data_IF_978256172567
#
_entry.id   IF_978256172567
#
_cell.length_a   1.000
_cell.length_b   1.000
_cell.length_c   1.000
_cell.angle_alpha   90.00
_cell.angle_beta   90.00
_cell.angle_gamma   90.00
#
_symmetry.space_group_name_H-M   'P 1'
#
loop_
_entity.id
_entity.type
_entity.pdbx_description
1 polymer ?
#
# COMPACT_ATOMS: atom_id res chain seq x y z
N UNK A 1 58.64 89.73 -9.04
CA UNK A 1 58.57 88.60 -9.89
C UNK A 1 58.91 87.36 -9.51
N UNK A 2 59.90 87.62 -8.49
CA UNK A 2 60.20 86.18 -7.71
C UNK A 2 59.01 85.85 -6.85
N UNK A 3 58.57 86.75 -5.70
CA UNK A 3 57.21 86.58 -5.17
C UNK A 3 56.19 86.20 -5.21
N UNK A 4 55.81 86.85 -6.10
CA UNK A 4 54.14 86.67 -6.97
C UNK A 4 54.12 85.19 -7.28
N UNK A 5 55.20 84.71 -7.99
CA UNK A 5 55.25 83.41 -8.36
C UNK A 5 55.35 82.00 -7.64
N UNK A 6 55.33 82.49 -6.33
CA UNK A 6 55.96 81.99 -5.61
C UNK A 6 54.15 81.55 -4.91
N UNK A 7 53.83 82.38 -4.64
CA UNK A 7 52.23 82.66 -4.36
C UNK A 7 51.22 81.70 -5.45
N UNK A 8 51.51 82.13 -6.41
CA UNK A 8 50.50 81.58 -7.58
C UNK A 8 50.78 80.07 -7.24
N UNK A 9 51.89 78.89 -7.00
CA UNK A 9 51.50 77.67 -6.67
C UNK A 9 51.47 77.78 -5.85
N UNK A 10 51.27 78.21 -4.80
CA UNK A 10 51.16 77.78 -3.37
C UNK A 10 49.68 77.83 -3.35
N UNK A 11 48.96 78.54 -4.05
CA UNK A 11 47.37 78.60 -4.20
C UNK A 11 47.25 77.24 -4.86
N UNK A 12 47.51 77.08 -6.36
CA UNK A 12 47.41 76.04 -6.97
C UNK A 12 47.34 74.52 -6.41
N UNK A 13 48.67 74.56 -5.54
CA UNK A 13 48.94 73.07 -4.78
C UNK A 13 47.66 72.73 -3.79
N UNK A 14 47.26 73.76 -2.96
CA UNK A 14 46.22 73.92 -2.35
C UNK A 14 44.88 73.53 -2.65
N UNK A 15 44.53 74.45 -4.08
CA UNK A 15 43.44 74.13 -4.39
C UNK A 15 43.82 72.39 -5.25
N UNK A 16 44.40 72.34 -5.74
CA UNK A 16 44.70 70.70 -6.02
C UNK A 16 44.29 69.72 -4.92
N UNK A 17 45.00 69.61 -3.93
CA UNK A 17 44.65 68.85 -2.57
C UNK A 17 43.64 68.64 -1.73
N UNK A 18 42.69 70.24 -2.14
CA UNK A 18 41.18 70.25 -1.94
C UNK A 18 40.49 69.17 -3.10
N UNK A 19 40.71 69.51 -3.87
CA UNK A 19 40.06 68.73 -5.41
C UNK A 19 40.17 66.94 -4.71
N UNK A 20 41.47 66.89 -4.49
CA UNK A 20 41.53 65.57 -4.27
C UNK A 20 41.27 64.84 -3.17
N UNK A 21 40.96 65.65 -2.39
CA UNK A 21 40.51 65.43 -0.62
C UNK A 21 38.63 65.32 -1.05
N UNK A 22 37.88 65.87 -1.99
CA UNK A 22 36.40 66.18 -2.25
C UNK A 22 36.44 64.76 -2.67
N UNK A 23 37.50 64.71 -3.98
CA UNK A 23 37.19 63.18 -5.03
C UNK A 23 37.27 62.04 -4.35
N UNK A 24 38.13 61.86 -3.14
CA UNK A 24 38.42 60.93 -1.79
C UNK A 24 37.00 60.60 -1.10
N UNK A 25 36.74 61.79 -0.65
CA UNK A 25 35.15 61.76 0.33
C UNK A 25 34.27 60.83 -0.51
N UNK A 26 34.02 61.54 -1.80
CA UNK A 26 32.97 61.03 -2.58
C UNK A 26 32.77 59.66 -2.74
N UNK A 27 34.08 59.08 -2.91
CA UNK A 27 34.16 57.87 -3.51
C UNK A 27 34.82 56.78 -2.14
N UNK A 28 34.45 57.42 -1.22
CA UNK A 28 34.48 56.75 -0.44
C UNK A 28 32.96 56.70 0.57
N UNK A 29 32.30 57.81 0.05
CA UNK A 29 30.49 57.58 0.62
C UNK A 29 29.84 56.93 -0.54
N UNK A 30 30.40 56.79 -1.84
CA UNK A 30 30.21 55.42 -2.88
C UNK A 30 30.24 53.99 -2.55
N UNK A 31 31.69 53.76 -1.94
CA UNK A 31 31.80 52.37 -1.87
C UNK A 31 31.54 52.38 0.05
N UNK A 32 31.51 53.26 0.62
CA UNK A 32 30.68 52.55 1.84
C UNK A 32 28.77 52.26 1.81
N UNK A 33 27.95 53.02 0.32
CA UNK A 33 27.00 52.49 0.58
C UNK A 33 26.72 51.10 -0.29
N UNK A 34 27.91 50.83 -1.13
CA UNK A 34 27.79 49.29 -1.69
C UNK A 34 28.34 48.19 -0.42
N UNK A 35 29.23 48.86 0.15
CA UNK A 35 29.27 47.65 1.34
C UNK A 35 28.43 47.42 2.51
N UNK A 36 27.65 48.77 2.40
CA UNK A 36 26.34 48.51 3.02
C UNK A 36 25.78 47.46 2.67
N UNK A 37 25.11 47.80 1.31
CA UNK A 37 24.14 47.19 0.54
C UNK A 37 24.44 45.98 0.62
N UNK A 38 26.15 45.21 -0.09
CA UNK A 38 26.48 44.03 0.25
C UNK A 38 26.31 43.33 1.65
N UNK A 39 26.45 43.92 2.56
CA UNK A 39 26.29 43.26 3.95
C UNK A 39 24.90 42.84 3.97
N UNK A 40 24.08 43.81 3.52
CA UNK A 40 22.23 43.48 3.75
C UNK A 40 22.28 42.20 2.86
N UNK A 41 22.95 42.29 1.37
CA UNK A 41 22.45 40.97 1.09
C UNK A 41 22.99 39.55 1.56
N UNK A 42 24.75 39.83 2.03
CA UNK A 42 25.08 38.67 2.76
C UNK A 42 24.36 38.37 4.16
N UNK A 43 23.61 39.01 4.68
CA UNK A 43 22.46 38.88 5.80
C UNK A 43 21.48 38.24 5.39
N UNK A 44 20.58 38.58 4.24
CA UNK A 44 18.94 38.15 4.18
C UNK A 44 20.03 36.88 3.57
N UNK A 45 21.10 36.49 2.94
CA UNK A 45 21.74 35.05 2.16
C UNK A 45 22.02 33.92 3.28
N UNK A 46 22.58 34.57 4.36
CA UNK A 46 22.43 33.68 5.56
C UNK A 46 21.32 33.48 6.56
N UNK A 47 20.37 34.50 6.29
CA UNK A 47 18.80 33.97 6.98
C UNK A 47 18.31 32.45 6.04
N UNK A 48 18.28 32.67 4.70
CA UNK A 48 17.77 32.07 3.71
C UNK A 48 18.92 30.39 3.60
N UNK A 49 20.13 30.70 4.24
CA UNK A 49 20.34 29.57 4.56
C UNK A 49 19.93 28.70 5.37
N UNK A 50 19.82 29.34 6.83
CA UNK A 50 19.44 28.76 8.05
C UNK A 50 18.14 28.39 7.77
N UNK A 51 17.15 28.82 7.07
CA UNK A 51 15.66 28.61 6.81
C UNK A 51 15.58 27.08 5.78
N UNK A 52 16.62 26.95 4.97
CA UNK A 52 16.95 25.89 3.99
C UNK A 52 17.17 24.69 5.05
N UNK A 53 18.32 25.07 6.16
CA UNK A 53 18.77 24.04 6.92
C UNK A 53 17.81 23.53 8.07
N UNK A 54 16.90 24.73 8.29
CA UNK A 54 16.00 24.11 9.74
C UNK A 54 14.75 23.08 8.24
N UNK A 55 14.21 23.69 7.29
CA UNK A 55 13.63 22.62 5.91
C UNK A 55 13.72 21.14 5.47
N UNK A 56 15.26 21.34 5.49
CA UNK A 56 15.74 20.05 5.46
C UNK A 56 16.24 19.34 6.80
N UNK A 57 15.72 19.42 7.78
CA UNK A 57 15.91 18.77 9.26
C UNK A 57 14.86 18.50 9.23
N UNK A 58 13.53 19.51 8.72
CA UNK A 58 12.32 18.82 9.44
C UNK A 58 11.96 17.79 8.22
N UNK A 59 12.00 17.81 6.71
CA UNK A 59 12.28 16.91 5.65
C UNK A 59 12.66 15.60 6.20
N UNK A 60 14.20 15.66 6.88
CA UNK A 60 14.48 14.14 7.48
C UNK A 60 14.10 14.11 8.60
N UNK A 61 13.34 14.58 9.29
CA UNK A 61 12.26 14.17 10.68
C UNK A 61 11.27 13.17 10.21
N UNK A 62 10.35 14.08 8.99
CA UNK A 62 8.99 13.56 8.25
C UNK A 62 9.84 12.38 7.43
N UNK A 63 11.30 12.04 6.57
CA UNK A 63 11.11 10.77 6.20
C UNK A 63 11.70 9.80 7.17
N UNK A 64 12.53 9.80 8.17
CA UNK A 64 12.47 9.05 9.35
C UNK A 64 11.04 8.31 10.15
N UNK A 65 10.25 9.21 10.21
CA UNK A 65 8.82 9.14 11.02
C UNK A 65 8.19 8.08 10.17
N UNK A 66 7.75 8.27 8.82
CA UNK A 66 7.60 7.52 7.54
C UNK A 66 8.13 6.61 7.16
N UNK A 67 9.71 6.41 7.35
CA UNK A 67 9.96 5.08 7.21
C UNK A 67 9.73 3.57 8.21
N UNK A 68 10.15 4.46 9.74
CA UNK A 68 8.84 3.51 10.47
C UNK A 68 7.90 3.44 10.71
N UNK A 69 6.82 4.02 10.42
CA UNK A 69 5.13 3.91 9.94
C UNK A 69 5.21 2.52 9.06
N UNK A 70 5.84 2.91 7.90
CA UNK A 70 5.75 1.87 6.84
C UNK A 70 6.29 0.91 7.37
N UNK A 71 7.78 0.78 7.86
CA UNK A 71 7.74 -0.50 8.34
C UNK A 71 7.18 -1.04 9.54
N UNK A 72 6.15 -0.16 10.11
CA UNK A 72 5.44 -1.01 11.47
C UNK A 72 4.39 -1.51 10.21
N UNK A 73 3.78 -0.81 9.15
CA UNK A 73 2.75 -1.27 8.13
C UNK A 73 3.02 -2.66 7.61
N UNK A 74 3.85 -2.85 7.59
CA UNK A 74 4.86 -3.85 6.62
C UNK A 74 4.71 -4.93 7.45
N UNK A 75 5.24 -4.81 8.84
CA UNK A 75 5.25 -5.98 9.77
C UNK A 75 3.54 -6.63 10.34
N UNK A 76 2.86 -5.71 10.25
CA UNK A 76 1.36 -6.13 10.65
C UNK A 76 0.86 -6.78 9.61
N UNK A 77 0.76 -6.18 7.95
CA UNK A 77 0.83 -6.87 6.85
C UNK A 77 1.47 -8.30 7.26
N UNK A 78 2.51 -8.25 6.90
CA UNK A 78 2.99 -10.02 7.22
C UNK A 78 2.71 -10.49 8.29
N UNK A 79 2.09 -10.53 9.50
CA UNK A 79 1.35 -10.96 10.64
C UNK A 79 0.69 -11.32 9.94
N UNK A 80 -0.73 -10.38 9.87
CA UNK A 80 -1.72 -10.97 8.87
C UNK A 80 -1.74 -11.82 7.95
N UNK A 81 -0.82 -11.65 7.44
CA UNK A 81 -0.91 -12.40 6.28
C UNK A 81 -0.75 -14.12 6.85
N UNK A 82 0.03 -14.33 7.66
CA UNK A 82 0.62 -15.44 7.89
C UNK A 82 -0.63 -16.28 8.74
N UNK A 83 -1.04 -15.11 9.61
CA UNK A 83 -2.08 -15.57 10.27
C UNK A 83 -3.58 -16.27 9.24
N UNK A 84 -3.70 -15.34 7.98
CA UNK A 84 -4.44 -16.15 7.12
C UNK A 84 -4.22 -16.76 6.87
N UNK A 85 -2.98 -16.97 6.07
CA UNK A 85 -2.75 -18.59 5.59
C UNK A 85 -2.46 -19.68 6.82
N UNK A 86 -2.11 -19.45 7.83
CA UNK A 86 -2.73 -20.30 8.48
C UNK A 86 -4.21 -21.28 8.71
N UNK A 87 -5.44 -19.94 8.76
CA UNK A 87 -6.79 -19.80 8.44
C UNK A 87 -6.94 -20.88 7.33
N UNK A 88 -6.69 -20.62 5.99
CA UNK A 88 -7.06 -20.82 5.19
C UNK A 88 -6.46 -22.57 5.28
N UNK A 89 -5.07 -22.90 5.81
CA UNK A 89 -4.37 -24.43 5.70
C UNK A 89 -5.18 -24.99 6.60
N UNK A 90 -5.94 -24.47 7.87
CA UNK A 90 -7.06 -25.71 8.83
C UNK A 90 -8.34 -25.49 7.79
N UNK A 91 -9.08 -24.64 7.13
CA UNK A 91 -9.95 -24.75 6.36
C UNK A 91 -10.16 -25.91 5.26
N UNK A 92 -8.88 -25.66 4.46
CA UNK A 92 -8.50 -26.82 3.70
C UNK A 92 -8.50 -27.98 4.67
N UNK A 93 -7.93 -28.08 5.63
CA UNK A 93 -7.63 -29.38 6.25
C UNK A 93 -9.14 -29.89 6.45
N UNK A 94 -10.31 -29.00 7.73
CA UNK A 94 -11.53 -29.53 7.79
C UNK A 94 -12.21 -29.88 6.43
N UNK A 95 -12.12 -29.23 5.15
CA UNK A 95 -12.84 -29.40 3.96
C UNK A 95 -12.22 -30.61 3.40
N UNK A 96 -11.43 -31.07 3.18
CA UNK A 96 -10.67 -32.60 2.99
C UNK A 96 -10.89 -33.42 3.80
N UNK A 97 -11.35 -33.44 5.61
CA UNK A 97 -11.43 -34.16 6.45
C UNK A 97 -13.07 -34.74 6.18
N UNK A 98 -13.68 -33.35 5.66
CA UNK A 98 -15.25 -33.57 5.64
C UNK A 98 -16.09 -34.18 4.43
N UNK A 99 -14.73 -33.97 3.12
CA UNK A 99 -14.96 -34.81 1.94
C UNK A 99 -14.82 -36.16 2.38
N UNK A 100 -13.72 -36.09 3.14
CA UNK A 100 -13.41 -37.80 3.27
C UNK A 100 -14.86 -38.65 3.61
N UNK A 101 -14.89 -37.76 4.95
CA UNK A 101 -16.18 -38.48 5.59
C UNK A 101 -17.32 -38.75 4.49
N UNK A 102 -17.71 -37.56 3.98
CA UNK A 102 -18.97 -37.90 2.93
C UNK A 102 -18.68 -38.82 2.32
N UNK A 103 -17.25 -39.29 1.73
CA UNK A 103 -17.49 -40.27 0.60
C UNK A 103 -17.18 -41.67 1.49
N UNK A 104 -16.75 -42.07 2.63
CA UNK A 104 -16.89 -43.42 3.61
C UNK A 104 -18.54 -43.11 3.63
N UNK A 105 -19.14 -42.47 3.76
CA UNK A 105 -20.82 -42.28 3.80
C UNK A 105 -21.38 -42.61 2.43
N UNK A 106 -20.80 -42.12 1.89
CA UNK A 106 -21.42 -42.84 0.29
C UNK A 106 -21.51 -44.42 0.32
N UNK A 107 -19.89 -44.84 0.52
CA UNK A 107 -19.89 -46.19 -0.28
C UNK A 107 -20.53 -47.36 1.43
N UNK A 108 -20.94 -46.50 2.29
CA UNK A 108 -21.59 -47.25 3.31
C UNK A 108 -22.82 -47.00 3.15
N UNK A 109 -23.60 -46.94 2.32
CA UNK A 109 -25.51 -47.41 1.86
C UNK A 109 -25.32 -48.07 1.46
N UNK A 110 -25.49 -49.06 2.03
CA UNK A 110 -26.12 -50.23 0.90
C UNK A 110 -27.58 -50.26 0.37
N UNK A 111 -28.65 -49.30 1.37
CA UNK A 111 -29.80 -49.53 0.49
C UNK A 111 -30.16 -48.97 -0.87
N UNK A 112 -28.83 -48.02 -1.14
CA UNK A 112 -28.88 -47.29 -2.30
C UNK A 112 -28.70 -48.20 -3.23
N UNK A 113 -27.82 -49.11 -3.06
CA UNK A 113 -27.74 -50.24 -3.74
C UNK A 113 -28.82 -51.30 -4.42
N UNK A 114 -29.33 -51.76 -3.17
CA UNK A 114 -31.09 -52.83 -3.30
C UNK A 114 -31.93 -51.78 -4.03
N UNK A 115 -32.38 -50.56 -3.64
CA UNK A 115 -32.86 -49.81 -4.45
C UNK A 115 -33.02 -49.09 -5.70
N UNK A 116 -31.38 -49.25 -6.10
CA UNK A 116 -30.65 -49.11 -7.29
C UNK A 116 -31.12 -50.45 -8.29
N UNK A 117 -30.64 -51.58 -7.58
CA UNK A 117 -31.63 -52.63 -8.08
C UNK A 117 -32.66 -53.06 -8.33
N UNK A 118 -33.93 -52.78 -7.24
CA UNK A 118 -35.18 -52.80 -7.23
C UNK A 118 -35.87 -51.66 -8.40
N UNK A 119 -35.08 -50.52 -8.51
CA UNK A 119 -35.59 -49.63 -9.76
C UNK A 119 -35.06 -49.98 -11.04
N UNK A 120 -34.15 -50.40 -11.15
CA UNK A 120 -34.24 -51.67 -12.60
C UNK A 120 -34.83 -52.41 -12.66
N UNK A 121 -35.45 -53.44 -11.93
CA UNK A 121 -36.23 -54.53 -12.07
C UNK A 121 -37.51 -54.07 -12.50
N UNK A 122 -38.24 -53.12 -11.63
CA UNK A 122 -39.09 -52.08 -12.17
C UNK A 122 -39.55 -51.66 -13.39
N UNK A 123 -38.20 -50.86 -14.14
CA UNK A 123 -38.12 -50.54 -15.45
C UNK A 123 -38.09 -51.95 -16.15
N UNK A 124 -37.81 -52.71 -15.84
CA UNK A 124 -37.75 -54.32 -16.92
C UNK A 124 -39.32 -54.86 -16.72
N UNK A 125 -40.40 -54.37 -15.71
CA UNK A 125 -41.25 -54.52 -15.59
C UNK A 125 -41.59 -56.01 -14.89
N UNK A 126 -40.80 -56.01 -13.68
CA UNK A 126 -40.90 -56.71 -12.42
C UNK A 126 -42.11 -55.91 -11.93
N UNK A 127 -42.66 -57.46 -11.15
CA UNK A 127 -44.03 -56.92 -10.16
C UNK A 127 -43.91 -56.79 -8.74
N UNK A 128 -44.62 -56.95 -7.73
CA UNK A 128 -44.71 -56.82 -6.57
C UNK A 128 -44.12 -57.52 -5.68
N UNK A 129 -44.18 -58.60 -5.83
CA UNK A 129 -44.04 -60.21 -5.82
C UNK A 129 -42.31 -60.38 -5.83
N UNK A 130 -41.63 -60.67 -7.67
CA UNK A 130 -40.95 -60.03 -7.43
C UNK A 130 -39.94 -59.06 -6.82
N UNK A 131 -40.24 -58.10 -6.89
CA UNK A 131 -39.60 -57.41 -5.90
C UNK A 131 -39.04 -57.76 -4.30
N UNK A 132 -40.46 -58.20 -3.64
CA UNK A 132 -40.51 -58.33 -2.66
C UNK A 132 -38.88 -59.74 -2.45
N UNK A 133 -39.10 -60.26 -3.57
CA UNK A 133 -38.37 -61.98 -3.36
C UNK A 133 -36.88 -61.29 -3.49
N UNK A 134 -36.18 -60.45 -4.50
CA UNK A 134 -35.21 -60.54 -5.37
C UNK A 134 -34.71 -59.49 -4.58
N UNK A 135 -34.95 -58.37 -3.73
CA UNK A 135 -34.47 -56.94 -3.18
C UNK A 135 -34.73 -56.46 -1.78
N UNK A 136 -35.72 -58.16 -1.30
CA UNK A 136 -35.32 -58.32 0.45
C UNK A 136 -36.29 -56.80 0.40
N UNK A 137 -37.31 -56.66 0.21
CA UNK A 137 -38.19 -55.23 0.26
C UNK A 137 -39.54 -55.87 0.87
N UNK A 138 -40.00 -55.13 2.16
CA UNK A 138 -41.15 -54.81 2.39
C UNK A 138 -42.38 -54.52 1.04
N UNK A 139 -43.81 -55.19 1.56
CA UNK A 139 -44.64 -55.21 0.48
C UNK A 139 -44.94 -53.65 0.44
N UNK A 140 -44.92 -53.01 1.18
CA UNK A 140 -45.51 -51.62 1.19
C UNK A 140 -44.65 -50.49 0.11
N UNK A 141 -42.89 -50.78 0.57
CA UNK A 141 -41.81 -50.78 -0.25
C UNK A 141 -42.15 -51.07 -2.16
N UNK A 142 -42.22 -52.39 -2.12
CA UNK A 142 -42.25 -52.42 -3.57
C UNK A 142 -43.81 -51.76 -4.11
N UNK A 143 -44.78 -52.10 -3.64
CA UNK A 143 -46.23 -51.27 -4.04
C UNK A 143 -45.83 -50.02 -4.15
N UNK A 144 -45.19 -49.11 -3.86
CA UNK A 144 -44.77 -47.60 -3.76
C UNK A 144 -43.91 -47.51 -5.18
N UNK A 145 -42.57 -48.52 -5.33
CA UNK A 145 -42.29 -48.24 -6.37
C UNK A 145 -42.56 -48.55 -7.78
N UNK A 146 -43.50 -49.92 -7.78
CA UNK A 146 -44.15 -49.80 -8.95
C UNK A 146 -45.07 -48.76 -9.40
N UNK A 147 -45.68 -48.13 -8.52
CA UNK A 147 -47.10 -47.08 -8.80
C UNK A 147 -46.15 -46.02 -9.17
N UNK A 148 -44.79 -45.59 -8.42
CA UNK A 148 -44.71 -44.30 -9.32
C UNK A 148 -43.92 -44.35 -10.32
N UNK A 149 -43.58 -45.93 -10.80
CA UNK A 149 -43.08 -46.14 -12.37
C UNK A 149 -43.97 -45.82 -13.23
N UNK A 150 -45.27 -46.48 -13.12
CA UNK A 150 -46.85 -46.54 -13.29
C UNK A 150 -46.88 -45.02 -14.04
N UNK A 151 -47.19 -44.25 -12.96
CA UNK A 151 -47.49 -42.74 -12.77
C UNK A 151 -46.29 -42.07 -13.61
N UNK A 152 -45.18 -42.70 -13.90
CA UNK A 152 -44.12 -41.75 -14.80
C UNK A 152 -44.29 -42.43 -16.04
N UNK A 153 -44.71 -43.72 -16.18
CA UNK A 153 -44.70 -44.20 -18.07
C UNK A 153 -45.77 -43.93 -18.56
N UNK A 154 -46.73 -43.51 -17.86
CA UNK A 154 -48.53 -43.00 -18.34
C UNK A 154 -48.28 -41.41 -18.48
#
# INVERSE_FOLDING_TARGET
MKEEYILIISIATSGAALIAALLSLVKHHIKNTDINMLKTQIEGSELLISQLQLSLSDVQKQLILLNETLNNQQIESEQVSKQLEHRIKIVNQQLKNQNETIEQLKLQQPEDKLYSRAQKLVLLGADVAELMAECDLPQAEAEMLVTLHQRKSN
#
